data_IF_488253414515
#
_entry.id   IF_488253414515
#
_cell.length_a   1.000
_cell.length_b   1.000
_cell.length_c   1.000
_cell.angle_alpha   90.00
_cell.angle_beta   90.00
_cell.angle_gamma   90.00
#
_symmetry.space_group_name_H-M   'P 1'
#
loop_
_entity.id
_entity.type
_entity.pdbx_description
1 polymer ?
#
# COMPACT_ATOMS: atom_id res chain seq x y z
N UNK A 1 -3.41 -7.00 -8.21
CA UNK A 1 -3.71 -6.19 -8.54
C UNK A 1 -3.00 -4.83 -8.98
N UNK A 2 -3.18 -4.38 -9.60
CA UNK A 2 -2.09 -3.45 -10.19
C UNK A 2 -2.84 -2.17 -10.51
N UNK A 3 -2.03 -1.07 -9.76
CA UNK A 3 -2.09 0.31 -10.65
C UNK A 3 -1.06 1.04 -11.20
N UNK A 4 -1.73 1.60 -12.46
CA UNK A 4 -0.36 1.94 -13.10
C UNK A 4 -0.89 3.93 -13.23
N UNK A 5 -0.48 4.41 -12.74
CA UNK A 5 0.07 6.52 -12.99
C UNK A 5 0.95 6.89 -13.83
N UNK A 6 0.92 7.06 -14.98
CA UNK A 6 1.35 7.25 -16.39
C UNK A 6 3.20 6.64 -16.09
N UNK A 7 2.76 5.95 -15.93
CA UNK A 7 4.52 4.64 -16.23
C UNK A 7 4.97 4.55 -14.74
N UNK A 8 3.91 4.91 -13.89
CA UNK A 8 4.31 4.39 -12.54
C UNK A 8 3.59 2.80 -12.32
N UNK A 9 3.96 1.99 -11.99
CA UNK A 9 3.18 0.69 -11.96
C UNK A 9 3.38 0.11 -10.39
N UNK A 10 2.52 -0.29 -10.16
CA UNK A 10 2.28 -0.34 -8.33
C UNK A 10 1.27 -1.42 -8.04
N UNK A 11 1.56 -2.19 -7.20
CA UNK A 11 0.66 -3.00 -6.48
C UNK A 11 -0.85 -2.09 -6.35
N UNK A 12 -1.80 -2.15 -5.99
CA UNK A 12 -2.93 -1.56 -5.23
C UNK A 12 -3.31 -2.25 -4.16
N UNK A 13 -3.26 -1.58 -2.71
CA UNK A 13 -2.98 -2.03 -0.98
C UNK A 13 -4.69 -2.37 -1.05
N UNK A 14 -5.22 -1.65 0.06
CA UNK A 14 -6.40 -1.57 0.61
C UNK A 14 -8.16 -1.07 -0.39
N UNK A 15 -9.32 -1.45 0.23
CA UNK A 15 -10.13 -0.35 -0.15
C UNK A 15 -10.56 0.70 0.69
N UNK A 16 -10.85 1.70 0.41
CA UNK A 16 -11.47 2.62 1.82
C UNK A 16 -12.68 3.53 1.08
N UNK A 17 -13.13 3.79 1.60
CA UNK A 17 -14.62 4.92 1.28
C UNK A 17 -14.79 6.17 2.42
N UNK A 18 -15.59 6.59 2.22
CA UNK A 18 -15.77 7.84 2.41
C UNK A 18 -17.28 7.90 2.66
N UNK A 19 -18.38 9.01 2.99
CA UNK A 19 -19.90 9.05 2.62
C UNK A 19 -20.02 8.96 1.56
N UNK A 20 -19.43 9.16 0.38
CA UNK A 20 -19.79 9.40 -1.19
C UNK A 20 -19.13 8.37 -2.31
N UNK A 21 -18.01 7.92 -1.56
CA UNK A 21 -16.91 7.47 -2.83
C UNK A 21 -16.41 6.58 -2.30
N UNK A 22 -16.04 5.26 -2.93
CA UNK A 22 -15.22 4.14 -2.71
C UNK A 22 -13.84 4.12 -3.70
N UNK A 23 -12.69 4.16 -2.59
CA UNK A 23 -11.47 4.76 -2.94
C UNK A 23 -10.36 3.11 -3.17
N UNK A 24 -9.59 2.56 -4.02
CA UNK A 24 -8.13 1.76 -3.93
C UNK A 24 -7.24 2.51 -4.04
N UNK A 25 -6.49 2.14 -2.77
CA UNK A 25 -5.35 2.62 -2.19
C UNK A 25 -3.93 2.34 -3.03
N UNK A 26 -2.61 3.11 -3.54
CA UNK A 26 -1.99 2.63 -4.13
C UNK A 26 -0.66 3.68 -2.90
N UNK A 27 0.50 3.60 -2.85
CA UNK A 27 2.14 4.38 -2.78
C UNK A 27 1.92 5.43 -3.73
N UNK A 28 1.91 6.34 -2.69
CA UNK A 28 2.13 7.74 -3.77
C UNK A 28 3.38 8.41 -4.42
N UNK A 29 4.31 7.31 -4.25
CA UNK A 29 5.64 7.44 -4.56
C UNK A 29 5.31 6.93 -6.19
N UNK A 30 4.53 6.04 -6.58
CA UNK A 30 3.83 5.37 -7.56
C UNK A 30 3.26 6.75 -8.83
N UNK A 31 3.31 7.80 -8.36
CA UNK A 31 2.94 9.07 -8.86
C UNK A 31 3.84 10.04 -9.16
N UNK A 32 4.93 9.06 -8.66
CA UNK A 32 6.21 10.38 -8.51
C UNK A 32 6.60 10.82 -10.07
N UNK A 33 7.12 11.80 -10.34
CA UNK A 33 7.94 12.32 -11.13
C UNK A 33 9.75 12.37 -11.42
N UNK A 34 9.96 12.28 -10.12
CA UNK A 34 11.65 12.62 -9.37
C UNK A 34 12.24 11.12 -10.31
N UNK A 35 13.76 11.38 -9.70
CA UNK A 35 14.54 10.49 -9.78
C UNK A 35 14.17 9.00 -8.69
N UNK A 36 13.89 7.58 -8.80
CA UNK A 36 13.63 6.59 -7.81
C UNK A 36 14.68 6.72 -6.56
N UNK A 37 15.43 7.86 -6.51
CA UNK A 37 16.44 7.89 -4.84
C UNK A 37 15.68 9.09 -4.65
N UNK A 38 14.36 9.87 -5.23
CA UNK A 38 13.53 10.45 -4.29
C UNK A 38 12.52 10.43 -3.72
N UNK A 39 12.59 10.07 -2.21
CA UNK A 39 12.14 9.07 -1.37
C UNK A 39 11.78 10.10 -0.26
N UNK A 40 11.71 11.27 -0.20
CA UNK A 40 10.91 12.41 0.78
C UNK A 40 10.12 12.78 0.03
N UNK A 41 8.79 12.34 0.96
CA UNK A 41 7.22 13.18 0.04
C UNK A 41 7.23 14.98 0.18
N UNK A 42 7.90 15.41 0.90
CA UNK A 42 7.68 16.43 1.33
C UNK A 42 8.37 17.52 0.39
N UNK A 43 9.43 16.66 -1.11
CA UNK A 43 10.32 17.50 -1.34
C UNK A 43 10.13 16.69 -3.31
N UNK A 44 9.75 15.62 -2.97
CA UNK A 44 9.71 14.71 -4.47
C UNK A 44 8.86 14.94 -5.07
N UNK A 45 8.95 15.22 -6.54
CA UNK A 45 8.14 15.68 -7.83
C UNK A 45 6.74 14.74 -7.41
N UNK A 46 5.90 15.09 -7.88
CA UNK A 46 4.45 13.98 -8.58
C UNK A 46 3.73 14.59 -8.91
N UNK A 47 2.85 13.79 -9.55
CA UNK A 47 1.49 13.71 -10.47
C UNK A 47 0.61 14.50 -9.71
N UNK A 48 -0.42 15.52 -10.37
CA UNK A 48 -1.24 16.52 -9.68
C UNK A 48 -2.54 15.45 -9.27
N UNK A 49 -3.35 15.94 -8.13
CA UNK A 49 -4.92 15.45 -8.38
C UNK A 49 -5.58 15.54 -9.52
N UNK A 50 -6.40 14.44 -9.59
CA UNK A 50 -6.88 14.56 -10.91
C UNK A 50 -6.64 13.64 -12.34
N UNK A 51 -5.15 13.14 -11.62
CA UNK A 51 -4.56 12.27 -12.78
C UNK A 51 -5.58 10.86 -12.64
N UNK A 52 -5.59 10.33 -14.53
CA UNK A 52 -6.29 8.90 -14.49
C UNK A 52 -5.20 8.51 -13.90
N UNK A 53 -5.93 6.70 -13.74
CA UNK A 53 -5.33 5.88 -12.79
C UNK A 53 -5.64 4.52 -13.34
N UNK A 54 -5.47 3.82 -14.35
CA UNK A 54 -5.77 2.56 -14.72
C UNK A 54 -5.40 1.29 -13.60
N UNK A 55 -6.64 0.82 -13.45
CA UNK A 55 -6.84 -0.29 -12.24
C UNK A 55 -7.11 -1.67 -13.10
N UNK A 56 -6.24 -2.82 -12.95
CA UNK A 56 -5.92 -3.75 -13.42
C UNK A 56 -7.64 -4.30 -12.85
N UNK A 57 -8.07 -4.37 -13.90
CA UNK A 57 -9.57 -5.28 -13.79
C UNK A 57 -11.03 -4.37 -14.03
N UNK A 58 -10.61 -2.57 -13.79
CA UNK A 58 -11.37 -2.28 -14.07
C UNK A 58 -11.68 -1.87 -15.94
N UNK A 59 -13.25 -1.57 -15.78
CA UNK A 59 -13.28 -0.95 -17.30
C UNK A 59 -13.41 0.42 -17.53
N UNK A 60 -13.10 1.04 -16.49
CA UNK A 60 -12.85 2.39 -16.75
C UNK A 60 -11.22 2.82 -15.94
N UNK A 61 -10.77 4.28 -15.95
CA UNK A 61 -9.63 4.57 -15.20
C UNK A 61 -10.32 4.75 -14.25
N UNK A 62 -9.47 4.60 -12.62
CA UNK A 62 -9.63 5.50 -11.63
C UNK A 62 -9.40 6.94 -11.46
N UNK A 63 -9.66 7.90 -10.68
CA UNK A 63 -8.69 9.68 -10.90
C UNK A 63 -7.96 9.44 -9.41
N UNK A 64 -6.67 9.82 -9.36
CA UNK A 64 -6.13 9.97 -8.29
C UNK A 64 -7.07 11.46 -7.33
N UNK A 65 -7.29 10.93 -5.94
CA UNK A 65 -8.12 12.11 -5.31
C UNK A 65 -7.34 12.45 -4.48
N UNK A 66 -6.49 11.57 -3.67
CA UNK A 66 -5.30 11.91 -2.28
C UNK A 66 -4.30 11.33 -2.80
N UNK A 67 -3.55 12.02 -2.12
CA UNK A 67 -1.52 11.77 -2.18
C UNK A 67 -1.22 12.91 -1.05
N UNK A 68 -0.16 11.69 -0.01
CA UNK A 68 0.29 12.01 1.21
C UNK A 68 1.07 12.90 0.61
N UNK A 69 2.15 12.83 -0.11
CA UNK A 69 3.36 13.54 -0.78
C UNK A 69 2.46 15.37 -1.14
N UNK A 70 1.34 15.36 -2.18
CA UNK A 70 0.93 16.52 -2.34
C UNK A 70 0.65 17.13 -1.55
N UNK A 71 -0.36 16.38 -0.45
CA UNK A 71 -0.50 17.16 1.17
C UNK A 71 0.14 18.13 1.95
N UNK A 72 1.33 16.97 1.96
CA UNK A 72 2.67 17.18 2.91
C UNK A 72 3.39 18.61 1.97
N UNK A 73 3.98 18.55 0.97
CA UNK A 73 4.10 19.82 -0.31
C UNK A 73 3.16 20.85 0.40
N UNK A 74 1.60 20.87 -0.28
CA UNK A 74 1.43 22.08 0.17
C UNK A 74 0.97 22.71 1.49
N UNK A 75 1.50 21.80 2.78
CA UNK A 75 1.11 22.37 3.86
C UNK A 75 2.60 22.79 4.24
N UNK A 76 3.91 22.31 3.70
CA UNK A 76 5.16 22.55 4.17
C UNK A 76 5.41 21.76 4.91
N UNK A 77 5.14 20.27 5.12
CA UNK A 77 5.42 19.49 6.30
C UNK A 77 6.69 19.48 6.72
N UNK A 78 7.54 19.40 7.55
CA UNK A 78 8.63 19.73 8.15
C UNK A 78 8.98 18.44 9.18
N UNK A 79 7.87 17.84 9.57
CA UNK A 79 7.93 16.27 10.37
C UNK A 79 8.68 15.35 9.52
N UNK A 80 10.23 14.84 9.90
CA UNK A 80 11.27 14.37 9.23
C UNK A 80 10.43 13.00 9.03
N UNK A 81 9.88 12.24 10.07
CA UNK A 81 9.56 10.93 10.18
C UNK A 81 8.14 10.78 9.21
N UNK A 82 7.19 12.06 8.70
CA UNK A 82 6.03 12.15 8.27
C UNK A 82 6.39 12.00 6.30
N UNK A 83 7.26 13.34 6.17
CA UNK A 83 8.05 13.14 5.16
C UNK A 83 8.65 11.64 4.52
N UNK A 84 9.20 10.91 5.12
CA UNK A 84 10.06 10.03 4.93
C UNK A 84 9.44 8.63 4.75
N UNK A 85 8.10 8.54 5.16
CA UNK A 85 7.75 7.70 5.72
C UNK A 85 5.65 7.35 5.34
N UNK A 86 5.95 8.57 5.36
CA UNK A 86 3.67 8.69 4.75
C UNK A 86 3.90 8.79 2.85
N UNK A 87 2.93 7.78 2.78
CA UNK A 87 3.76 7.51 1.21
C UNK A 87 2.18 6.82 0.72
N UNK A 88 1.00 6.91 1.66
CA UNK A 88 -0.53 6.74 1.10
C UNK A 88 -0.78 7.63 -0.13
N UNK A 89 -1.57 7.19 -1.42
CA UNK A 89 -2.16 7.67 -2.13
C UNK A 89 -3.59 6.91 -2.34
N UNK A 90 -4.63 7.46 -2.54
CA UNK A 90 -5.78 6.92 -2.74
C UNK A 90 -6.57 7.72 -4.30
N UNK A 91 -7.05 6.63 -4.83
CA UNK A 91 -7.35 6.35 -6.02
C UNK A 91 -8.67 5.80 -6.43
N UNK A 92 -9.80 7.33 -6.29
CA UNK A 92 -11.42 6.97 -6.33
C UNK A 92 -11.73 6.14 -7.79
N UNK A 93 -12.29 5.06 -7.63
CA UNK A 93 -12.70 4.21 -7.98
C UNK A 93 -13.84 4.91 -9.07
N UNK A 94 -13.93 4.49 -10.41
CA UNK A 94 -15.26 4.67 -11.29
C UNK A 94 -16.56 4.29 -11.03
N UNK A 95 -17.75 4.71 -10.61
CA UNK A 95 -18.87 4.13 -10.31
C UNK A 95 -19.23 3.10 -11.23
N UNK A 96 -18.92 3.03 -12.33
CA UNK A 96 -19.28 1.43 -13.30
C UNK A 96 -18.26 0.91 -12.71
N UNK A 97 -17.74 0.63 -12.27
CA UNK A 97 -16.87 -0.37 -11.58
C UNK A 97 -17.02 -1.28 -10.32
N UNK A 98 -17.73 -0.42 -9.56
CA UNK A 98 -18.17 -0.46 -7.85
C UNK A 98 -18.49 -1.82 -7.84
N UNK A 99 -19.50 -2.66 -9.13
CA UNK A 99 -19.89 -3.75 -8.79
C UNK A 99 -18.52 -5.19 -8.97
N UNK A 100 -17.50 -4.72 -9.36
CA UNK A 100 -16.65 -5.12 -9.14
C UNK A 100 -15.28 -5.15 -8.00
N UNK A 101 -15.68 -4.51 -7.39
CA UNK A 101 -14.55 -4.36 -5.97
C UNK A 101 -15.39 -5.45 -4.68
N UNK A 102 -13.69 -6.05 -4.69
CA UNK A 102 -14.02 -6.81 -3.11
C UNK A 102 -12.28 -6.01 -2.29
N UNK A 103 -13.11 -6.04 -1.36
CA UNK A 103 -11.58 -5.01 -0.47
C UNK A 103 -10.58 -6.49 0.11
N UNK A 104 -11.39 -7.31 0.08
CA UNK A 104 -10.09 -8.84 0.16
C UNK A 104 -8.51 -8.44 -0.43
N UNK A 105 -8.06 -9.08 0.57
CA UNK A 105 -6.70 -9.34 0.01
C UNK A 105 -6.63 -10.75 -0.45
N UNK A 106 -6.11 -10.79 -2.01
CA UNK A 106 -5.76 -11.97 -2.47
C UNK A 106 -5.22 -12.49 -1.84
N UNK A 107 -5.59 -14.12 -1.92
CA UNK A 107 -5.10 -15.53 -1.27
C UNK A 107 -5.47 -15.11 0.38
N UNK A 108 -5.32 -14.50 1.02
CA UNK A 108 -5.57 -14.24 2.41
C UNK A 108 -6.98 -13.63 3.25
N UNK A 109 -7.57 -13.19 2.48
CA UNK A 109 -8.89 -12.67 2.70
C UNK A 109 -8.72 -11.59 3.40
N UNK A 110 -9.63 -10.64 4.60
CA UNK A 110 -9.41 -9.76 5.51
C UNK A 110 -9.45 -8.70 4.71
N UNK A 111 -9.06 -7.24 5.16
CA UNK A 111 -8.90 -7.12 6.48
C UNK A 111 -9.60 -7.35 7.33
N UNK A 112 -9.44 -7.75 8.25
CA UNK A 112 -10.46 -7.80 9.92
C UNK A 112 -10.33 -6.28 10.64
N UNK A 113 -9.62 -5.41 10.40
CA UNK A 113 -9.07 -4.25 11.08
C UNK A 113 -7.95 -3.24 10.76
N UNK A 114 -7.65 -2.47 11.21
CA UNK A 114 -6.24 -1.86 10.76
C UNK A 114 -5.67 -1.88 12.53
N UNK A 115 -4.15 -2.21 12.10
CA UNK A 115 -3.44 -2.51 13.41
C UNK A 115 -3.24 -1.17 13.76
N UNK A 116 -2.88 -0.75 14.79
CA UNK A 116 -2.78 0.38 15.74
C UNK A 116 -1.50 -0.42 16.76
N UNK A 117 -1.10 -1.42 16.71
CA UNK A 117 -0.03 -1.55 17.58
C UNK A 117 1.29 -1.42 17.21
N UNK A 118 2.65 -1.54 17.75
CA UNK A 118 4.07 -1.27 17.36
C UNK A 118 4.21 -2.73 16.78
N UNK A 119 4.82 -2.83 15.92
CA UNK A 119 4.96 -4.23 15.88
C UNK A 119 6.88 -4.58 16.39
N UNK A 120 7.03 -5.78 16.37
CA UNK A 120 8.60 -6.58 17.45
C UNK A 120 9.17 -7.08 16.27
N UNK A 121 10.51 -7.41 16.51
CA UNK A 121 11.52 -8.56 15.44
C UNK A 121 10.62 -9.48 16.13
N UNK A 122 10.42 -10.58 15.13
CA UNK A 122 9.89 -11.83 14.73
C UNK A 122 8.11 -11.94 14.82
N UNK A 123 7.39 -10.98 14.68
CA UNK A 123 5.95 -10.38 14.68
C UNK A 123 5.47 -11.12 12.96
N UNK A 124 4.74 -12.11 12.98
CA UNK A 124 4.73 -12.48 11.88
C UNK A 124 3.74 -11.79 10.43
N UNK A 125 4.47 -11.35 9.56
CA UNK A 125 3.69 -10.40 8.49
C UNK A 125 3.21 -11.36 7.23
N UNK A 126 2.10 -10.61 6.16
CA UNK A 126 1.32 -11.36 5.26
C UNK A 126 1.46 -10.11 3.97
N UNK A 127 1.96 -9.96 3.10
CA UNK A 127 1.77 -9.76 2.04
C UNK A 127 1.53 -10.20 0.71
N UNK A 128 0.79 -9.43 -0.27
CA UNK A 128 0.73 -9.41 -1.37
C UNK A 128 1.54 -8.82 -2.42
N UNK A 129 2.03 -9.40 -3.22
CA UNK A 129 2.89 -8.17 -4.28
C UNK A 129 2.73 -8.72 -5.49
N UNK A 130 2.06 -7.84 -6.61
CA UNK A 130 1.74 -8.37 -8.22
C UNK A 130 2.91 -7.80 -8.77
N UNK A 131 3.83 -7.29 -8.23
CA UNK A 131 4.81 -7.02 -9.69
C UNK A 131 4.91 -7.54 -11.14
N UNK A 132 4.66 -6.73 -11.85
CA UNK A 132 4.62 -7.51 -13.45
C UNK A 132 6.46 -7.96 -14.10
N UNK A 133 7.21 -8.13 -13.20
CA UNK A 133 8.37 -8.81 -12.95
C UNK A 133 7.93 -10.30 -12.73
N UNK A 134 7.00 -10.69 -11.97
CA UNK A 134 6.75 -12.09 -11.67
C UNK A 134 6.35 -12.77 -12.98
N UNK A 135 6.14 -12.23 -14.28
CA UNK A 135 5.47 -12.82 -15.41
C UNK A 135 4.33 -13.11 -15.11
N UNK A 136 3.67 -12.68 -14.19
CA UNK A 136 2.14 -13.48 -14.10
C UNK A 136 2.00 -14.63 -13.30
N UNK A 137 2.95 -14.98 -12.59
CA UNK A 137 2.41 -16.26 -11.64
C UNK A 137 1.95 -15.76 -10.49
N UNK A 138 0.69 -15.72 -10.43
CA UNK A 138 0.16 -15.48 -9.36
C UNK A 138 0.18 -16.03 -7.71
N UNK A 139 0.87 -17.24 -7.69
CA UNK A 139 1.22 -18.24 -6.70
C UNK A 139 2.40 -17.44 -6.52
N UNK A 140 2.84 -16.70 -7.14
CA UNK A 140 4.84 -15.98 -6.12
C UNK A 140 4.18 -15.02 -5.53
N UNK A 141 3.01 -14.15 -5.81
CA UNK A 141 2.56 -13.05 -5.28
C UNK A 141 2.26 -12.86 -3.89
N UNK A 142 1.53 -14.23 -3.46
CA UNK A 142 1.46 -14.07 -1.57
C UNK A 142 2.81 -14.74 -0.98
N UNK A 143 2.98 -13.66 0.13
CA UNK A 143 4.18 -13.40 0.93
C UNK A 143 3.74 -13.58 2.34
N UNK A 144 4.75 -14.51 2.64
CA UNK A 144 5.26 -14.63 4.32
C UNK A 144 6.21 -13.86 4.80
N UNK A 145 6.65 -13.25 6.27
CA UNK A 145 7.41 -12.28 6.53
C UNK A 145 7.27 -12.47 7.93
N UNK A 146 8.35 -11.74 8.77
CA UNK A 146 8.56 -11.11 9.53
C UNK A 146 8.83 -9.55 9.91
N UNK A 147 8.36 -9.14 10.89
CA UNK A 147 9.01 -7.89 11.07
C UNK A 147 10.27 -7.40 11.74
N UNK A 148 10.87 -6.84 11.66
CA UNK A 148 11.85 -6.44 12.54
C UNK A 148 11.82 -5.30 13.08
N UNK A 149 10.99 -4.57 13.65
CA UNK A 149 10.30 -3.22 14.42
C UNK A 149 10.06 -2.57 13.64
N UNK A 150 9.81 -1.75 14.38
CA UNK A 150 9.43 -0.32 13.57
C UNK A 150 10.53 0.64 13.89
N UNK A 151 10.34 1.67 12.65
CA UNK A 151 11.39 2.48 12.77
C UNK A 151 10.46 4.03 12.29
N UNK A 152 11.13 5.14 12.41
CA UNK A 152 10.31 6.47 12.60
C UNK A 152 9.41 7.10 12.97
N UNK A 153 9.74 6.61 14.71
CA UNK A 153 8.92 6.81 15.49
C UNK A 153 7.21 6.11 15.45
N UNK A 154 7.46 5.24 14.51
CA UNK A 154 6.45 4.14 14.11
C UNK A 154 5.81 4.53 12.76
N UNK A 155 6.17 5.13 12.27
CA UNK A 155 5.69 5.64 10.67
C UNK A 155 5.96 4.44 10.02
N UNK A 156 6.92 3.54 10.29
CA UNK A 156 7.16 2.64 9.46
C UNK A 156 7.55 1.35 10.04
N UNK A 157 7.21 0.45 9.53
CA UNK A 157 7.66 -1.45 10.29
C UNK A 157 8.34 -1.56 9.01
N UNK A 158 9.80 -2.67 9.55
CA UNK A 158 10.62 -2.66 8.72
C UNK A 158 10.78 -4.61 8.45
N UNK A 159 10.46 -4.83 7.30
CA UNK A 159 9.85 -6.71 7.24
C UNK A 159 10.75 -7.07 6.08
N UNK A 160 11.32 -8.32 6.46
CA UNK A 160 11.37 -9.30 5.86
C UNK A 160 10.42 -9.87 5.21
N UNK A 161 10.64 -10.16 3.77
CA UNK A 161 9.32 -11.33 3.41
C UNK A 161 10.40 -12.90 2.49
N UNK A 162 9.64 -14.09 2.48
CA UNK A 162 10.47 -14.83 2.05
C UNK A 162 11.02 -15.05 0.84
N UNK A 163 10.63 -13.84 0.13
CA UNK A 163 11.09 -13.42 -1.46
C UNK A 163 11.25 -11.84 -1.10
N UNK A 164 12.20 -11.13 -1.41
CA UNK A 164 12.17 -9.45 -0.99
C UNK A 164 11.16 -8.87 -1.75
N UNK A 165 10.67 -7.66 -1.54
CA UNK A 165 10.28 -7.27 -2.42
C UNK A 165 10.62 -6.57 -3.63
N UNK A 166 10.13 -6.43 -4.70
CA UNK A 166 10.65 -5.98 -5.95
C UNK A 166 10.41 -4.91 -6.56
N UNK A 167 10.75 -3.81 -7.56
CA UNK A 167 9.70 -2.72 -8.46
C UNK A 167 8.62 -3.34 -8.79
N UNK A 168 7.48 -2.32 -8.74
CA UNK A 168 6.23 -3.44 -8.99
C UNK A 168 5.25 -3.30 -7.32
N UNK A 169 6.00 -4.01 -6.85
CA UNK A 169 5.16 -4.38 -5.28
C UNK A 169 5.12 -2.99 -4.37
N UNK A 170 6.00 -2.44 -4.75
CA UNK A 170 5.60 -0.36 -4.13
C UNK A 170 3.79 -1.04 -3.85
N UNK A 171 3.80 -0.08 -3.03
CA UNK A 171 1.89 -0.08 -2.57
C UNK A 171 1.14 -1.64 -2.29
N UNK A 172 1.83 -2.45 -2.17
CA UNK A 172 1.89 -3.79 -1.44
C UNK A 172 0.53 -3.79 -0.47
N UNK A 173 -0.26 -4.74 0.06
CA UNK A 173 -1.03 -4.40 1.02
C UNK A 173 -0.32 -5.80 2.05
N UNK A 174 0.30 -4.92 3.38
CA UNK A 174 0.56 -5.99 4.31
C UNK A 174 -0.47 -5.80 5.18
N UNK A 175 -0.43 -7.19 6.07
CA UNK A 175 -1.34 -7.74 6.78
C UNK A 175 -0.58 -7.73 8.38
N UNK A 176 -1.13 -8.03 9.80
CA UNK A 176 -0.56 -8.66 10.68
C UNK A 176 -0.77 -10.06 10.12
N UNK A 177 -0.39 -11.04 11.36
CA UNK A 177 -0.85 -12.31 11.02
C UNK A 177 -2.49 -12.76 11.61
N UNK A 178 -3.24 -11.76 12.44
CA UNK A 178 -4.25 -11.91 12.80
C UNK A 178 -5.07 -11.31 11.62
N UNK A 179 -4.58 -10.50 10.73
CA UNK A 179 -5.06 -10.30 9.65
C UNK A 179 -5.74 -8.80 9.42
N UNK A 180 -5.06 -7.79 10.50
CA UNK A 180 -5.19 -6.57 10.36
C UNK A 180 -4.75 -5.72 9.51
N UNK A 181 -4.91 -4.67 8.59
CA UNK A 181 -3.87 -4.37 7.88
C UNK A 181 -3.07 -3.13 8.62
N UNK A 182 -1.56 -3.70 8.02
CA UNK A 182 -0.55 -3.24 9.13
C UNK A 182 -0.20 -1.42 8.86
N UNK A 183 -0.06 -2.05 7.07
CA UNK A 183 0.64 -0.77 6.56
C UNK A 183 0.76 -0.93 4.59
N UNK A 184 1.41 -0.05 4.62
CA UNK A 184 1.52 -0.15 2.49
C UNK A 184 3.34 -0.19 2.29
N UNK A 185 3.60 -1.50 1.56
CA UNK A 185 4.80 -1.27 1.28
C UNK A 185 5.84 0.05 0.23
N UNK A 186 6.15 0.71 0.74
CA UNK A 186 6.67 1.89 0.82
C UNK A 186 8.09 2.14 0.11
N UNK A 187 9.18 1.21 0.53
CA UNK A 187 10.21 0.98 0.33
C UNK A 187 11.09 -0.27 -0.21
N UNK A 188 12.10 -0.48 -0.68
CA UNK A 188 12.69 -1.94 -0.77
C UNK A 188 13.87 -1.42 -0.68
N UNK A 189 14.68 -1.86 0.49
CA UNK A 189 15.99 -1.30 1.62
C UNK A 189 17.16 -1.79 0.62
N UNK A 190 18.16 -1.13 0.42
CA UNK A 190 19.45 -1.74 -0.35
C UNK A 190 20.46 -1.54 1.16
N UNK A 191 20.15 -1.00 1.60
CA UNK A 191 21.45 -0.38 3.21
C UNK A 191 20.15 0.12 4.22
N UNK A 192 20.66 0.06 5.07
CA UNK A 192 21.99 -1.10 6.37
C UNK A 192 21.17 -2.47 5.91
N UNK A 193 19.64 -2.67 5.63
CA UNK A 193 19.44 -3.96 5.79
C UNK A 193 19.22 -4.66 4.60
N UNK A 194 19.91 -5.06 2.99
CA UNK A 194 19.47 -5.31 1.94
C UNK A 194 18.55 -6.65 2.00
N UNK A 195 17.27 -6.26 1.14
CA UNK A 195 16.34 -7.09 0.88
C UNK A 195 15.10 -6.71 2.06
N UNK A 196 15.39 -5.60 3.01
CA UNK A 196 14.03 -5.55 3.83
C UNK A 196 13.00 -4.33 3.10
N UNK A 197 11.73 -4.38 3.43
CA UNK A 197 10.95 -3.62 3.08
C UNK A 197 10.31 -2.80 4.14
N UNK A 198 10.37 -1.15 4.06
CA UNK A 198 9.84 -0.22 4.20
C UNK A 198 8.40 -0.35 4.18
N UNK A 199 7.41 -0.69 5.14
CA UNK A 199 6.00 -0.56 5.24
C UNK A 199 5.43 0.57 6.34
N UNK A 200 4.95 1.76 5.38
CA UNK A 200 3.71 2.91 5.69
C UNK A 200 3.33 2.65 6.91
N UNK A 201 2.69 3.06 8.39
CA UNK A 201 1.70 2.31 9.25
C UNK A 201 0.33 2.68 9.19
N UNK A 202 -0.39 2.07 8.57
CA UNK A 202 -1.88 2.85 7.81
C UNK A 202 -2.31 3.46 8.54
N UNK A 203 -2.40 2.97 10.20
CA UNK A 203 -3.18 4.00 11.29
C UNK A 203 -2.81 5.42 10.82
N UNK A 204 -1.45 5.95 11.04
CA UNK A 204 -0.78 6.75 10.64
C UNK A 204 -1.17 7.84 9.95
N UNK A 205 -0.25 6.92 8.63
CA UNK A 205 -0.82 7.43 6.89
C UNK A 205 -2.53 7.85 6.92
N UNK A 206 -3.73 7.15 7.75
CA UNK A 206 -4.79 7.57 7.40
C UNK A 206 -5.22 8.13 8.16
N UNK A 207 -4.85 8.57 9.37
CA UNK A 207 -5.20 9.74 10.57
C UNK A 207 -4.49 10.60 9.61
N UNK A 208 -3.65 11.04 8.97
CA UNK A 208 -2.64 12.24 8.42
C UNK A 208 -3.67 12.51 7.55
N UNK A 209 -4.67 11.32 6.40
CA UNK A 209 -5.02 11.61 5.18
C UNK A 209 -6.46 12.49 5.67
N UNK A 210 -7.08 12.03 7.44
CA UNK A 210 -8.37 12.64 7.86
C UNK A 210 -8.37 13.46 8.30
N UNK A 211 -6.83 14.10 8.68
CA UNK A 211 -6.72 15.28 9.30
C UNK A 211 -6.53 16.39 8.01
N UNK A 212 -6.33 15.92 7.04
CA UNK A 212 -5.26 17.07 6.46
C UNK A 212 -5.86 17.00 4.22
N UNK A 213 -6.09 15.60 3.98
CA UNK A 213 -6.64 15.12 3.06
C UNK A 213 -7.85 16.03 2.36
N UNK A 214 -8.93 16.50 3.17
CA UNK A 214 -9.74 17.11 2.32
C UNK A 214 -11.19 16.53 1.75
N UNK A 215 -10.88 14.70 1.71
CA UNK A 215 -12.03 13.67 1.80
C UNK A 215 -13.23 13.99 2.53
N UNK A 216 -12.74 14.62 3.24
CA UNK A 216 -14.34 14.07 4.55
C UNK A 216 -13.39 12.77 5.94
N UNK A 217 -14.30 11.73 6.43
CA UNK A 217 -14.21 11.08 6.96
C UNK A 217 -14.15 9.69 6.10
N UNK A 218 -12.69 9.06 5.50
CA UNK A 218 -12.21 8.14 4.84
C UNK A 218 -11.91 6.41 6.20
N UNK A 219 -12.55 5.63 5.94
CA UNK A 219 -12.07 4.41 6.28
C UNK A 219 -12.33 3.73 5.39
N UNK A 220 -11.07 2.26 6.67
CA UNK A 220 -10.83 1.34 5.61
C UNK A 220 -12.05 0.32 5.72
N UNK A 221 -12.04 -0.44 4.21
CA UNK A 221 -13.30 -0.96 4.22
C UNK A 221 -12.50 -2.62 4.36
N UNK A 222 -13.57 -3.66 5.37
CA UNK A 222 -13.18 -4.77 6.09
C UNK A 222 -13.27 -5.72 4.54
N UNK A 223 -12.58 -7.06 4.90
CA UNK A 223 -12.71 -8.32 3.81
C UNK A 223 -13.79 -8.41 4.13
N UNK A 224 -14.37 -9.01 2.61
CA UNK A 224 -15.87 -9.81 2.51
C UNK A 224 -15.57 -11.13 2.71
N UNK A 225 -14.26 -11.05 2.17
CA UNK A 225 -13.79 -12.77 2.69
C UNK A 225 -12.96 -13.05 3.70
N UNK A 226 -13.41 -14.24 4.58
CA UNK A 226 -12.61 -14.47 6.03
C UNK A 226 -11.21 -14.77 5.61
N UNK A 227 -10.88 -14.20 6.99
CA UNK A 227 -9.39 -13.90 6.48
C UNK A 227 -8.35 -15.57 7.04
N UNK A 228 -7.46 -16.03 6.14
CA UNK A 228 -6.97 -16.99 6.00
C UNK A 228 -5.32 -17.00 6.24
N UNK A 229 -4.94 -17.14 7.21
CA UNK A 229 -2.85 -16.58 7.16
C UNK A 229 -2.38 -17.39 6.60
N UNK A 230 -2.71 -18.73 5.82
CA UNK A 230 -2.25 -19.93 5.80
C UNK A 230 -2.41 -19.58 3.95
N UNK A 231 -0.70 -19.84 3.67
CA UNK A 231 -1.10 -19.61 2.23
C UNK A 231 -0.99 -20.59 0.93
N UNK A 232 -1.43 -20.75 0.22
CA UNK A 232 -2.02 -21.66 -0.81
C UNK A 232 -0.82 -22.67 -0.90
N UNK A 233 -0.75 -24.35 -0.49
CA UNK A 233 0.04 -24.73 -1.26
C UNK A 233 0.72 -24.60 -2.86
N UNK A 234 1.65 -24.13 -3.23
CA UNK A 234 1.38 -24.94 -4.71
C UNK A 234 1.49 -25.98 -5.09
N UNK A 235 1.08 -26.52 -5.97
CA UNK A 235 0.75 -28.12 -6.35
C UNK A 235 2.22 -28.58 -6.46
N UNK A 236 2.75 -29.81 -5.64
CA UNK A 236 3.57 -30.44 -5.49
C UNK A 236 3.98 -31.05 -6.67
N UNK A 237 4.31 -30.73 -7.98
CA UNK A 237 4.58 -31.16 -9.46
C UNK A 237 5.16 -32.58 -9.39
N UNK A 238 4.08 -33.67 -9.52
CA UNK A 238 4.68 -35.13 -10.30
C UNK A 238 4.97 -35.10 -11.47
#
# INVERSE_FOLDING_TARGET
MMTITQGGECTANFIFFNATDVFIGQAAHCAGTGAPTETSGCTAGTRPLGTPVTIAGAGKPGTLVYSSWITMAQRGEKDANTCDFNDLALVKIDPADLGKVNPSVPFFGGPTGISTSPTALGDGVLTYGNSPLRAGVAELSPKEGISLGDEGDGWSHICYTATPGVPGDSGSAVLTRDGKALGVLASLAVAPLAGSNGVGDLSRELSYLNAHGGLGAVSLALGTESFNPVLPQLPTGR
#
